data_IF_536160078195
#
_entry.id   IF_536160078195
#
_cell.length_a   1.000
_cell.length_b   1.000
_cell.length_c   1.000
_cell.angle_alpha   90.00
_cell.angle_beta   90.00
_cell.angle_gamma   90.00
#
_symmetry.space_group_name_H-M   'P 1'
#
loop_
_entity.id
_entity.type
_entity.pdbx_description
1 polymer ?
#
# COMPACT_ATOMS: atom_id res chain seq x y z
N UNK A 1 -9.00 -3.67 25.50
CA UNK A 1 -9.46 -4.26 24.02
C UNK A 1 -9.29 -5.04 23.16
N UNK A 2 -9.73 -6.42 22.89
CA UNK A 2 -9.29 -7.66 22.32
C UNK A 2 -9.15 -7.54 20.98
N UNK A 3 -7.66 -7.56 20.43
CA UNK A 3 -7.76 -7.49 19.03
C UNK A 3 -7.29 -8.67 18.75
N UNK A 4 -8.71 -9.27 17.56
CA UNK A 4 -8.55 -10.31 16.86
C UNK A 4 -6.87 -10.61 15.81
N UNK A 5 -5.92 -11.38 16.36
CA UNK A 5 -5.23 -11.89 14.95
C UNK A 5 -5.69 -12.89 14.66
N UNK A 6 -6.74 -12.99 13.38
CA UNK A 6 -7.15 -14.03 12.90
C UNK A 6 -6.54 -14.50 11.53
N UNK A 7 -5.88 -15.43 11.49
CA UNK A 7 -5.19 -16.08 10.35
C UNK A 7 -6.12 -15.72 9.08
N UNK A 8 -5.42 -15.65 8.00
CA UNK A 8 -6.22 -15.29 6.64
C UNK A 8 -6.96 -16.54 6.29
N UNK A 9 -7.96 -16.43 6.02
CA UNK A 9 -8.92 -17.54 5.70
C UNK A 9 -8.28 -18.17 4.59
N UNK A 10 -7.19 -19.16 4.19
CA UNK A 10 -7.04 -19.82 3.11
C UNK A 10 -8.02 -19.69 1.85
N UNK A 11 -7.19 -19.74 0.84
CA UNK A 11 -8.62 -19.26 -0.23
C UNK A 11 -9.71 -20.64 -0.78
N UNK A 12 -10.35 -20.04 -0.84
CA UNK A 12 -12.11 -21.17 -1.03
C UNK A 12 -11.82 -20.76 -2.65
N UNK A 13 -11.11 -21.90 -3.43
CA UNK A 13 -11.45 -22.72 -4.20
C UNK A 13 -10.32 -23.12 -5.39
N UNK A 14 -10.51 -24.54 -5.86
CA UNK A 14 -9.54 -25.44 -6.20
C UNK A 14 -10.02 -25.31 -7.69
N UNK A 15 -8.96 -24.19 -8.54
CA UNK A 15 -8.90 -23.72 -9.61
C UNK A 15 -7.09 -23.39 -10.38
N UNK A 16 -6.27 -24.25 -10.20
CA UNK A 16 -5.16 -23.66 -11.01
C UNK A 16 -3.69 -23.85 -9.42
N UNK A 17 -3.37 -24.84 -9.11
CA UNK A 17 -2.34 -24.32 -8.32
C UNK A 17 -0.79 -23.89 -8.84
N UNK A 18 -1.36 -22.78 -9.14
CA UNK A 18 -0.15 -21.46 -9.37
C UNK A 18 1.18 -21.77 -8.18
N UNK A 19 1.80 -22.01 -8.74
CA UNK A 19 3.45 -22.12 -7.12
C UNK A 19 3.66 -20.83 -7.15
N UNK A 20 3.88 -20.39 -6.09
CA UNK A 20 3.74 -19.34 -5.38
C UNK A 20 5.36 -18.95 -6.24
N UNK A 21 5.20 -17.41 -6.30
CA UNK A 21 6.24 -16.77 -7.10
C UNK A 21 7.17 -16.74 -6.03
N UNK A 22 7.36 -16.19 -4.92
CA UNK A 22 7.83 -16.03 -3.61
C UNK A 22 7.84 -16.69 -2.30
N UNK A 23 9.04 -16.44 -1.50
CA UNK A 23 8.40 -16.53 -0.20
C UNK A 23 9.63 -16.03 0.34
N UNK A 24 8.89 -15.80 1.72
CA UNK A 24 9.60 -15.27 2.97
C UNK A 24 11.00 -16.11 3.00
N UNK A 25 11.99 -15.65 3.52
CA UNK A 25 13.58 -15.62 3.61
C UNK A 25 13.16 -16.52 5.01
N UNK A 26 13.86 -17.51 5.68
CA UNK A 26 13.85 -18.42 6.62
C UNK A 26 13.78 -17.49 8.20
N UNK A 27 12.91 -17.88 8.94
CA UNK A 27 12.84 -17.36 10.03
C UNK A 27 12.29 -15.76 10.24
N UNK A 28 11.56 -15.75 8.97
CA UNK A 28 10.65 -14.40 9.00
C UNK A 28 9.42 -14.49 8.75
N UNK A 29 8.14 -13.63 9.23
CA UNK A 29 6.92 -13.56 8.84
C UNK A 29 6.21 -12.37 8.44
N UNK A 30 5.97 -12.29 7.63
CA UNK A 30 5.36 -11.07 6.82
C UNK A 30 3.75 -10.46 7.79
N UNK A 31 4.02 -9.44 8.06
CA UNK A 31 2.72 -8.80 9.04
C UNK A 31 2.09 -7.77 8.03
N UNK A 32 0.81 -7.73 7.54
CA UNK A 32 0.44 -6.79 6.93
C UNK A 32 -0.31 -5.71 7.49
N UNK A 33 0.53 -4.12 7.85
CA UNK A 33 -0.58 -2.97 8.58
C UNK A 33 -1.83 -2.61 7.48
N UNK A 34 -2.69 -3.02 7.25
CA UNK A 34 -3.31 -3.02 5.53
C UNK A 34 -4.82 -3.49 6.45
N UNK A 35 -5.63 -2.69 5.98
CA UNK A 35 -6.95 -3.31 5.55
C UNK A 35 -7.92 -3.56 4.53
N UNK A 36 -6.69 -2.60 3.58
CA UNK A 36 -6.96 -2.96 2.26
C UNK A 36 -7.04 -4.18 1.51
N UNK A 37 -8.47 -4.46 1.02
CA UNK A 37 -8.29 -5.39 -0.20
C UNK A 37 -7.78 -5.72 -1.12
N UNK A 38 -7.28 -4.86 -1.79
CA UNK A 38 -6.53 -4.53 -2.77
C UNK A 38 -4.98 -4.66 -2.61
N UNK A 39 -4.64 -4.17 -1.34
CA UNK A 39 -3.18 -4.67 -0.83
C UNK A 39 -2.62 -6.21 -0.56
N UNK A 40 -3.93 -6.56 0.17
CA UNK A 40 -4.22 -8.18 0.57
C UNK A 40 -3.89 -8.95 -0.82
N UNK A 41 -5.07 -9.13 -1.98
CA UNK A 41 -4.92 -9.58 -3.10
C UNK A 41 -3.64 -9.83 -3.34
N UNK A 42 -2.63 -8.84 -3.84
CA UNK A 42 -1.58 -8.57 -4.49
C UNK A 42 -0.48 -9.46 -4.01
N UNK A 43 -0.71 -9.86 -2.45
CA UNK A 43 0.08 -11.11 -1.29
C UNK A 43 0.19 -11.98 -1.80
N UNK A 44 -1.29 -12.26 -2.04
CA UNK A 44 -2.03 -13.68 -2.15
C UNK A 44 -1.79 -14.21 -3.46
N UNK A 45 -1.38 -13.47 -4.54
CA UNK A 45 -1.07 -12.93 -5.67
C UNK A 45 0.27 -13.86 -5.45
N UNK A 46 0.70 -13.50 -5.11
CA UNK A 46 2.40 -13.91 -5.02
C UNK A 46 2.49 -14.70 -4.55
N UNK A 47 1.69 -15.65 -3.81
CA UNK A 47 1.73 -17.00 -2.57
C UNK A 47 2.46 -16.55 -1.73
N UNK A 48 2.78 -15.15 -0.78
CA UNK A 48 3.47 -14.75 0.37
C UNK A 48 2.10 -15.09 1.60
N UNK A 49 2.56 -15.95 2.35
CA UNK A 49 1.81 -16.36 3.65
C UNK A 49 1.83 -14.67 4.42
N UNK A 50 0.85 -14.08 5.00
CA UNK A 50 0.99 -13.01 5.55
C UNK A 50 -0.35 -13.08 6.97
N UNK A 51 -0.04 -12.36 8.03
CA UNK A 51 -1.31 -12.02 9.24
C UNK A 51 -1.17 -10.79 8.78
N UNK A 52 -2.57 -10.11 9.24
CA UNK A 52 -3.24 -8.74 9.70
C UNK A 52 -2.55 -8.62 10.59
N UNK A 53 -1.84 -7.05 10.95
CA UNK A 53 -1.34 -6.35 12.13
C UNK A 53 -1.96 -4.85 12.27
N UNK A 54 -3.33 -5.11 12.17
CA UNK A 54 -4.51 -3.51 12.03
C UNK A 54 -4.34 -3.18 13.15
N UNK A 55 -3.85 -1.89 13.49
CA UNK A 55 -4.49 -1.19 14.48
C UNK A 55 -5.32 0.05 14.50
N UNK A 56 -6.18 0.79 15.65
CA UNK A 56 -6.94 1.92 15.04
C UNK A 56 -5.78 3.10 15.66
N UNK A 57 -4.82 3.16 15.40
CA UNK A 57 -4.04 3.93 14.80
C UNK A 57 -4.91 5.23 14.02
N UNK A 58 -5.06 6.52 14.41
CA UNK A 58 -5.60 7.81 13.52
C UNK A 58 -4.44 7.74 12.76
N UNK A 59 -5.15 8.15 11.30
CA UNK A 59 -4.34 8.58 9.48
C UNK A 59 -3.92 9.77 10.13
N UNK A 60 -2.75 10.51 9.82
CA UNK A 60 -2.27 11.93 10.19
C UNK A 60 -3.09 12.58 9.49
N UNK A 61 -2.85 13.83 9.62
CA UNK A 61 -3.59 14.95 8.55
C UNK A 61 -2.33 15.47 7.82
N UNK A 62 -2.11 16.01 6.75
CA UNK A 62 -1.80 16.65 6.08
C UNK A 62 -0.91 17.83 6.61
N UNK A 63 0.43 18.60 6.95
CA UNK A 63 0.77 19.31 7.27
C UNK A 63 1.01 20.43 6.50
N UNK A 64 0.96 21.60 7.22
CA UNK A 64 0.92 22.80 5.69
C UNK A 64 2.35 22.78 4.95
N UNK A 65 2.11 23.17 3.50
CA UNK A 65 3.13 23.08 2.91
C UNK A 65 4.15 22.10 2.73
N UNK A 66 3.41 20.79 3.26
CA UNK A 66 3.96 19.42 3.16
C UNK A 66 3.25 18.80 1.81
N UNK A 67 4.47 18.18 1.07
CA UNK A 67 4.41 17.70 -0.56
C UNK A 67 3.68 16.15 -0.39
N UNK A 68 2.42 15.91 -1.20
CA UNK A 68 2.31 14.57 -1.21
C UNK A 68 2.43 13.39 -0.94
N UNK A 69 4.01 14.02 -1.45
CA UNK A 69 4.48 12.24 -1.57
C UNK A 69 5.73 12.46 0.31
N UNK A 70 5.77 13.27 0.50
CA UNK A 70 6.15 13.68 2.04
C UNK A 70 5.42 12.93 3.63
N UNK A 71 3.79 13.34 2.65
CA UNK A 71 2.49 12.80 3.78
C UNK A 71 2.27 11.30 3.14
N UNK A 72 2.27 10.97 2.51
CA UNK A 72 2.18 9.60 2.21
C UNK A 72 3.55 9.00 2.86
N UNK A 73 4.26 9.03 2.59
CA UNK A 73 5.54 8.53 3.49
C UNK A 73 5.24 8.18 4.88
N UNK A 74 4.85 9.53 5.40
CA UNK A 74 4.58 10.10 6.41
C UNK A 74 3.49 8.66 7.34
N UNK A 75 2.55 9.11 6.41
CA UNK A 75 1.15 8.32 7.05
C UNK A 75 1.77 6.75 6.69
N UNK A 76 2.14 6.10 6.00
CA UNK A 76 2.56 4.92 5.63
C UNK A 76 3.40 4.53 6.92
N UNK A 77 4.63 5.61 6.91
CA UNK A 77 5.37 5.07 8.53
C UNK A 77 4.45 5.10 9.91
N UNK A 78 3.78 6.21 9.81
CA UNK A 78 2.66 5.82 11.04
C UNK A 78 2.40 4.65 11.48
N UNK A 79 1.77 4.32 10.27
CA UNK A 79 0.69 2.99 10.01
C UNK A 79 1.80 1.92 10.85
N UNK A 80 2.86 1.90 9.91
CA UNK A 80 4.00 0.98 10.22
C UNK A 80 4.14 0.73 11.95
N UNK A 81 4.74 1.98 12.27
CA UNK A 81 5.12 2.02 14.11
C UNK A 81 3.68 1.74 14.74
N UNK A 82 2.90 2.43 14.64
CA UNK A 82 1.47 1.78 15.68
C UNK A 82 1.71 0.42 15.24
N UNK A 83 1.86 -0.47 14.30
CA UNK A 83 1.51 -1.57 14.02
C UNK A 83 2.99 -2.57 14.55
N UNK A 84 3.80 -2.02 14.54
CA UNK A 84 5.25 -2.43 15.30
C UNK A 84 4.72 -2.38 16.84
N UNK A 85 4.29 -0.96 17.74
CA UNK A 85 4.42 -1.46 19.02
C UNK A 85 3.49 -2.15 19.35
N UNK A 86 2.37 -2.40 18.69
CA UNK A 86 0.79 -3.30 19.38
C UNK A 86 2.03 -4.59 19.09
N UNK A 87 2.65 -5.55 18.12
CA UNK A 87 2.89 -6.56 18.15
C UNK A 87 4.24 -6.59 19.28
N UNK A 88 4.49 -5.78 19.76
CA UNK A 88 5.95 -5.88 20.33
C UNK A 88 5.16 -5.98 21.83
N UNK A 89 4.16 -5.57 22.49
CA UNK A 89 3.17 -5.12 23.57
C UNK A 89 2.51 -6.34 23.34
N UNK A 90 2.29 -7.01 22.42
CA UNK A 90 1.23 -8.11 22.50
C UNK A 90 2.25 -9.32 22.94
N UNK A 91 3.74 -9.48 22.95
CA UNK A 91 4.45 -10.84 23.10
C UNK A 91 4.07 -11.75 21.65
N UNK A 92 3.54 -11.37 20.53
CA UNK A 92 2.84 -11.99 19.62
C UNK A 92 3.97 -11.95 18.45
N UNK A 93 5.55 -12.03 19.05
CA UNK A 93 6.43 -13.01 18.03
C UNK A 93 6.49 -14.11 18.66
N UNK A 94 6.18 -15.48 17.83
CA UNK A 94 6.16 -16.66 17.99
C UNK A 94 7.85 -16.50 18.25
N UNK A 95 8.49 -17.08 19.07
CA UNK A 95 10.18 -16.90 19.43
C UNK A 95 11.00 -17.58 18.46
N UNK A 96 9.93 -18.11 17.71
CA UNK A 96 10.72 -18.43 16.15
C UNK A 96 10.65 -17.34 15.05
N UNK A 97 9.70 -17.03 14.72
CA UNK A 97 10.06 -16.28 13.54
C UNK A 97 9.51 -14.52 13.92
N UNK A 98 10.73 -13.68 13.11
CA UNK A 98 10.88 -12.78 13.17
C UNK A 98 10.07 -11.99 12.28
N UNK A 99 8.81 -10.66 13.14
CA UNK A 99 8.08 -10.04 12.06
C UNK A 99 8.65 -9.25 11.44
N UNK A 100 8.10 -9.03 9.50
CA UNK A 100 8.58 -8.01 9.06
C UNK A 100 7.17 -7.12 8.97
N UNK A 101 6.80 -6.34 9.68
CA UNK A 101 5.67 -5.38 9.25
C UNK A 101 5.61 -4.40 8.19
N UNK A 102 4.32 -4.93 6.90
CA UNK A 102 4.64 -3.90 5.96
C UNK A 102 3.30 -3.58 6.14
N UNK A 103 3.43 -1.96 5.97
CA UNK A 103 2.29 -0.75 5.90
C UNK A 103 2.55 -0.39 4.84
N UNK A 104 1.64 0.59 3.81
CA UNK A 104 1.55 1.63 2.60
C UNK A 104 0.57 2.62 3.01
N UNK A 105 0.10 3.29 2.25
CA UNK A 105 -0.35 4.46 2.09
C UNK A 105 -0.64 5.04 0.56
N UNK A 106 -1.69 5.67 -0.18
CA UNK A 106 -2.10 5.81 -1.15
C UNK A 106 -2.65 7.02 -0.95
N UNK A 107 -2.34 8.21 -1.94
CA UNK A 107 -3.11 9.54 -2.17
C UNK A 107 -3.64 9.60 -3.53
N UNK A 108 -4.27 10.87 -3.65
CA UNK A 108 -4.38 11.02 -5.05
C UNK A 108 -4.06 12.56 -4.99
N UNK A 109 -3.40 13.54 -5.66
CA UNK A 109 -2.64 14.80 -6.12
C UNK A 109 -3.01 15.35 -7.09
N UNK A 110 -3.86 16.80 -6.96
CA UNK A 110 -4.09 17.52 -8.34
C UNK A 110 -3.50 18.97 -8.02
N UNK A 111 -2.51 19.04 -8.89
CA UNK A 111 -2.38 20.91 -8.84
C UNK A 111 -1.56 20.85 -7.30
N UNK A 112 -1.40 20.11 -6.71
CA UNK A 112 -0.45 20.10 -5.01
C UNK A 112 -1.65 19.78 -4.29
N UNK A 113 -2.35 19.78 -4.41
CA UNK A 113 -3.29 19.56 -3.48
C UNK A 113 -3.96 17.80 -3.39
N UNK A 114 -3.74 17.59 -2.08
CA UNK A 114 -3.84 16.01 -1.88
C UNK A 114 -5.48 15.82 -1.72
N UNK A 115 -6.10 14.91 -2.48
CA UNK A 115 -7.85 14.62 -2.45
C UNK A 115 -7.63 13.45 -1.32
N UNK A 116 -8.03 13.18 -0.68
CA UNK A 116 -8.40 12.30 0.26
C UNK A 116 -9.75 11.49 -0.28
N UNK A 117 -10.24 10.66 1.04
CA UNK A 117 -11.71 9.84 0.65
C UNK A 117 -12.99 11.08 1.28
N UNK A 118 -13.74 10.75 0.01
CA UNK A 118 -15.24 11.62 0.17
C UNK A 118 -15.44 11.96 1.66
N UNK A 119 -15.75 12.72 1.77
CA UNK A 119 -16.90 12.63 2.84
C UNK A 119 -18.59 12.34 2.95
N UNK A 120 -18.77 13.10 1.54
CA UNK A 120 -20.14 12.31 1.19
C UNK A 120 -20.54 12.83 0.11
N UNK A 121 -21.69 12.26 -0.82
CA UNK A 121 -21.24 12.00 -2.02
C UNK A 121 -21.49 13.87 -3.02
N UNK A 122 -21.76 14.54 -2.82
CA UNK A 122 -21.79 15.89 -2.99
C UNK A 122 -20.12 16.51 -2.82
N UNK A 123 -19.15 16.25 -2.24
CA UNK A 123 -17.65 15.89 -2.09
C UNK A 123 -17.26 15.11 -2.92
N UNK A 124 -17.76 13.90 -3.49
CA UNK A 124 -17.31 13.14 -4.68
C UNK A 124 -17.38 13.63 -5.93
N UNK A 125 -18.46 14.20 -5.83
CA UNK A 125 -19.08 14.79 -7.39
C UNK A 125 -17.64 15.89 -7.58
N UNK A 126 -17.79 16.65 -6.57
CA UNK A 126 -16.67 17.70 -6.75
C UNK A 126 -15.21 16.90 -7.26
N UNK A 127 -14.88 16.04 -6.41
CA UNK A 127 -13.33 15.46 -6.87
C UNK A 127 -13.68 14.73 -7.79
N UNK A 128 -14.41 14.57 -8.24
CA UNK A 128 -14.46 14.07 -9.72
C UNK A 128 -14.75 14.51 -11.12
N UNK A 129 -15.27 15.86 -10.87
CA UNK A 129 -15.51 17.24 -11.69
C UNK A 129 -13.83 17.66 -11.83
N UNK A 130 -13.16 17.59 -10.83
CA UNK A 130 -12.07 18.47 -10.87
C UNK A 130 -10.64 17.28 -11.79
N UNK A 131 -11.04 16.05 -11.09
CA UNK A 131 -10.23 14.86 -12.20
C UNK A 131 -10.64 14.80 -13.60
N UNK A 132 -12.07 14.99 -14.04
CA UNK A 132 -12.52 14.82 -15.70
C UNK A 132 -11.98 15.23 -16.32
N UNK A 133 -11.37 14.63 -17.40
CA UNK A 133 -10.32 15.28 -18.74
C UNK A 133 -9.20 15.77 -18.07
N UNK A 134 -8.47 15.60 -16.66
CA UNK A 134 -7.26 15.87 -16.18
C UNK A 134 -6.38 14.99 -16.40
N UNK A 135 -5.15 15.16 -16.04
CA UNK A 135 -3.89 14.38 -15.73
C UNK A 135 -3.62 14.77 -13.38
N UNK A 136 -3.95 13.73 -13.31
CA UNK A 136 -3.07 14.02 -11.82
C UNK A 136 -2.44 12.82 -11.78
N UNK A 137 -1.91 12.82 -10.12
CA UNK A 137 -0.99 12.06 -9.36
C UNK A 137 -1.25 11.35 -8.85
N UNK A 138 -1.34 10.04 -8.42
CA UNK A 138 -1.50 8.57 -7.92
C UNK A 138 -0.10 8.19 -6.94
N UNK A 139 0.44 8.70 -5.46
CA UNK A 139 1.31 7.98 -5.00
C UNK A 139 1.14 7.21 -3.95
N UNK A 140 1.95 6.07 -4.09
CA UNK A 140 1.89 5.23 -3.25
C UNK A 140 2.95 4.75 -2.41
N UNK A 141 2.94 4.99 -0.89
CA UNK A 141 4.52 4.74 -0.34
C UNK A 141 4.22 3.79 0.54
N UNK A 142 5.19 2.95 0.55
CA UNK A 142 5.63 1.79 1.66
C UNK A 142 6.56 2.25 2.98
N UNK A 143 6.46 1.11 3.60
CA UNK A 143 7.27 1.42 4.70
C UNK A 143 6.83 -0.26 5.69
N UNK A 144 8.50 -0.24 5.56
CA UNK A 144 8.75 -1.60 5.99
C UNK A 144 9.64 -1.73 6.87
N UNK A 145 8.69 -2.41 8.39
CA UNK A 145 9.70 -2.18 9.81
C UNK A 145 10.45 -3.90 9.95
N UNK A 146 11.61 -3.58 10.32
CA UNK A 146 12.38 -5.09 10.49
C UNK A 146 13.06 -5.15 12.58
N UNK A 147 13.01 -6.37 12.70
CA UNK A 147 13.79 -5.61 14.07
C UNK A 147 15.87 -5.82 13.81
N UNK A 148 15.77 -4.77 14.73
CA UNK A 148 16.79 -3.94 14.74
C UNK A 148 17.92 -4.98 14.74
N UNK A 149 17.76 -6.00 15.34
CA UNK A 149 19.18 -6.68 15.37
C UNK A 149 19.12 -7.85 14.18
N UNK A 150 18.09 -7.72 13.48
CA UNK A 150 18.52 -8.48 11.96
C UNK A 150 19.53 -8.13 11.35
N UNK A 151 20.29 -9.17 11.14
CA UNK A 151 21.61 -9.18 10.11
C UNK A 151 21.01 -9.54 8.43
N UNK A 152 20.35 -8.46 8.22
CA UNK A 152 19.91 -8.67 6.42
C UNK A 152 21.35 -8.59 5.41
N UNK A 153 21.03 -9.33 4.63
CA UNK A 153 21.88 -8.84 3.77
C UNK A 153 22.13 -7.71 3.09
N UNK A 154 23.38 -7.38 3.67
CA UNK A 154 23.66 -5.68 2.78
C UNK A 154 22.64 -5.43 1.26
N UNK A 155 22.54 -4.88 0.87
CA UNK A 155 21.19 -4.95 -0.55
C UNK A 155 22.99 -5.03 -1.65
N UNK A 156 22.69 -6.19 -1.98
CA UNK A 156 23.44 -6.58 -3.07
C UNK A 156 23.21 -5.71 -4.32
N UNK A 157 24.06 -4.73 -4.92
CA UNK A 157 24.27 -3.79 -5.44
C UNK A 157 23.11 -3.84 -6.92
N UNK A 158 21.76 -3.22 -6.57
CA UNK A 158 20.85 -3.91 -7.63
C UNK A 158 21.50 -3.12 -8.75
N UNK A 159 21.21 -4.16 -10.12
CA UNK A 159 21.24 -3.34 -11.68
C UNK A 159 20.74 -1.89 -11.67
N UNK A 160 20.36 -1.26 -12.85
CA UNK A 160 19.77 -0.18 -12.74
C UNK A 160 18.52 0.45 -12.28
N UNK A 161 18.83 1.24 -11.32
CA UNK A 161 17.60 2.00 -10.90
C UNK A 161 17.14 1.32 -9.86
N UNK A 162 16.87 1.00 -8.58
CA UNK A 162 15.86 0.57 -7.56
C UNK A 162 15.44 1.92 -6.88
N UNK A 163 14.17 1.55 -5.84
CA UNK A 163 13.36 2.89 -5.66
C UNK A 163 14.55 3.08 -4.36
N UNK A 164 14.09 5.06 -4.62
CA UNK A 164 15.11 5.65 -3.50
C UNK A 164 14.60 5.26 -2.30
N UNK A 165 15.11 4.27 -1.33
CA UNK A 165 15.10 3.68 0.10
C UNK A 165 15.43 4.65 1.17
N UNK A 166 14.53 5.43 1.62
CA UNK A 166 15.00 5.87 2.83
C UNK A 166 15.33 4.62 4.09
N UNK A 167 16.21 4.74 4.54
CA UNK A 167 16.64 3.93 5.78
C UNK A 167 17.43 4.20 7.02
N UNK A 168 16.21 4.20 8.17
CA UNK A 168 16.80 4.68 9.44
C UNK A 168 16.74 3.56 10.69
N UNK A 169 17.23 3.85 11.66
CA UNK A 169 16.41 2.87 12.95
C UNK A 169 15.93 3.78 14.01
N UNK A 170 14.05 3.46 14.08
CA UNK A 170 13.64 4.18 14.96
C UNK A 170 13.25 2.93 16.17
N UNK A 171 13.14 3.77 17.36
CA UNK A 171 13.14 2.44 18.82
C UNK A 171 13.47 1.33 18.62
N UNK A 172 13.14 0.38 18.18
CA UNK A 172 13.77 -0.87 18.00
C UNK A 172 13.58 -1.30 16.33
N UNK A 173 13.47 -1.10 15.93
CA UNK A 173 13.34 -1.02 14.42
C UNK A 173 14.28 -0.77 13.92
N UNK A 174 14.60 -1.15 12.61
CA UNK A 174 14.79 -1.04 11.11
C UNK A 174 13.75 -0.63 10.28
N UNK A 175 13.39 0.86 9.89
CA UNK A 175 12.45 1.24 9.02
C UNK A 175 13.27 1.33 7.33
N UNK A 176 12.83 0.88 6.63
CA UNK A 176 12.90 1.14 5.00
C UNK A 176 11.80 1.55 4.57
N UNK A 177 11.93 2.88 3.99
CA UNK A 177 10.91 3.30 3.47
C UNK A 177 10.96 3.97 2.42
N UNK A 178 10.01 3.62 1.22
CA UNK A 178 9.92 4.49 0.03
C UNK A 178 8.28 5.09 -0.94
N UNK A 179 8.30 5.26 -2.17
CA UNK A 179 7.43 5.82 -2.72
C UNK A 179 7.69 5.24 -4.05
N UNK A 180 6.59 5.48 -4.81
CA UNK A 180 6.23 5.59 -6.17
C UNK A 180 5.22 6.54 -6.14
N UNK A 181 5.30 6.98 -7.76
CA UNK A 181 3.96 8.35 -8.30
C UNK A 181 4.04 7.60 -9.55
N UNK A 182 2.83 7.73 -10.26
CA UNK A 182 2.05 7.18 -10.82
C UNK A 182 1.34 8.13 -11.62
N UNK A 183 0.95 8.98 -12.77
CA UNK A 183 -0.09 9.67 -13.35
C UNK A 183 -0.69 9.22 -14.17
N UNK A 184 -1.60 9.31 -13.41
CA UNK A 184 -3.60 8.98 -14.44
C UNK A 184 -4.17 10.33 -14.71
N UNK A 185 -4.68 9.46 -16.45
CA UNK A 185 -5.60 10.50 -17.21
C UNK A 185 -6.88 10.20 -17.26
N UNK A 186 -8.02 10.69 -16.43
CA UNK A 186 -9.65 10.25 -16.64
C UNK A 186 -9.84 11.07 -18.01
N UNK A 187 -10.36 10.65 -18.58
CA UNK A 187 -11.42 10.69 -20.02
C UNK A 187 -12.40 11.79 -19.34
N UNK A 188 -12.65 12.77 -20.47
CA UNK A 188 -13.81 13.95 -20.34
C UNK A 188 -15.33 12.97 -20.20
N UNK A 189 -15.39 12.91 -19.01
CA UNK A 189 -17.12 12.61 -19.11
C UNK A 189 -18.29 13.45 -19.15
N UNK A 190 -18.95 13.39 -19.73
CA UNK A 190 -20.22 14.68 -19.35
C UNK A 190 -20.65 13.43 -17.59
N UNK A 191 -21.38 15.15 -17.22
CA UNK A 191 -21.62 14.64 -15.70
C UNK A 191 -23.35 13.69 -15.29
N UNK A 192 -23.94 13.54 -16.44
CA UNK A 192 -24.60 12.39 -16.27
C UNK A 192 -23.53 10.55 -15.60
N UNK A 193 -23.06 10.49 -16.24
CA UNK A 193 -21.41 9.30 -16.08
C UNK A 193 -21.08 9.55 -15.10
N UNK A 194 -20.60 10.62 -14.55
CA UNK A 194 -19.73 10.89 -13.24
C UNK A 194 -20.67 10.54 -12.59
N UNK A 195 -21.98 10.95 -12.26
CA UNK A 195 -23.42 10.30 -11.66
C UNK A 195 -24.08 9.13 -11.39
N UNK A 196 -23.69 8.89 -12.34
CA UNK A 196 -24.21 6.98 -12.54
C UNK A 196 -23.08 6.40 -11.99
N UNK A 197 -21.71 6.80 -11.92
CA UNK A 197 -20.87 6.12 -11.02
C UNK A 197 -20.74 6.18 -9.71
N UNK A 198 -21.17 7.71 -9.39
CA UNK A 198 -21.52 7.62 -7.94
C UNK A 198 -22.32 7.21 -7.55
N UNK A 199 -23.37 7.02 -8.03
CA UNK A 199 -24.78 6.05 -7.39
C UNK A 199 -24.38 4.31 -7.35
N UNK A 200 -23.27 3.68 -7.93
CA UNK A 200 -22.97 3.02 -7.24
C UNK A 200 -22.44 2.40 -6.10
N UNK A 201 -22.49 3.70 -5.67
CA UNK A 201 -21.30 3.72 -4.44
C UNK A 201 -19.80 3.26 -4.39
N UNK A 202 -18.90 2.64 -5.25
CA UNK A 202 -17.94 1.93 -5.01
C UNK A 202 -16.97 3.60 -4.85
N UNK A 203 -17.29 4.80 -5.19
CA UNK A 203 -16.35 5.78 -4.61
C UNK A 203 -16.17 5.99 -3.72
N UNK A 204 -16.76 5.99 -2.35
CA UNK A 204 -17.18 6.22 -0.96
C UNK A 204 -16.22 6.01 0.16
N UNK A 205 -14.74 5.36 -0.65
CA UNK A 205 -13.98 4.88 0.37
C UNK A 205 -12.65 4.86 -0.39
N UNK A 206 -12.45 5.79 -1.85
CA UNK A 206 -11.64 5.91 -2.65
C UNK A 206 -10.59 7.12 -2.40
N UNK A 207 -9.44 7.05 -2.56
CA UNK A 207 -9.05 8.80 -2.27
C UNK A 207 -9.19 8.76 -4.32
N UNK A 208 -9.65 10.57 -3.93
CA UNK A 208 -10.55 11.21 -5.15
C UNK A 208 -11.32 11.01 -5.75
N UNK A 209 -12.09 9.55 -5.21
CA UNK A 209 -13.42 9.29 -5.26
C UNK A 209 -13.72 8.74 -6.47
N UNK A 210 -12.19 7.88 -6.94
CA UNK A 210 -12.56 7.23 -8.65
C UNK A 210 -12.04 5.52 -7.89
N UNK A 211 -11.53 4.50 -8.87
CA UNK A 211 -11.11 3.37 -8.85
C UNK A 211 -10.27 3.19 -10.24
N UNK A 212 -9.31 2.22 -9.94
CA UNK A 212 -8.86 2.04 -11.12
C UNK A 212 -9.27 0.69 -11.59
N UNK A 213 -10.04 0.16 -10.81
CA UNK A 213 -10.78 -1.23 -10.69
C UNK A 213 -11.83 -1.40 -10.93
N UNK A 214 -12.55 -2.31 -10.98
CA UNK A 214 -13.95 -2.10 -11.12
C UNK A 214 -14.75 -1.44 -11.81
N UNK A 215 -15.88 -0.98 -11.43
CA UNK A 215 -16.53 0.03 -12.17
C UNK A 215 -15.95 1.36 -12.96
N UNK A 216 -15.27 1.91 -12.20
CA UNK A 216 -14.36 2.97 -12.03
C UNK A 216 -13.44 2.81 -13.14
N UNK A 217 -12.72 1.70 -13.61
CA UNK A 217 -11.92 1.61 -15.12
C UNK A 217 -12.38 2.45 -16.02
N UNK A 218 -13.86 2.46 -16.54
CA UNK A 218 -14.20 3.07 -17.33
C UNK A 218 -13.89 5.17 -17.44
N UNK A 219 -13.59 5.05 -15.99
CA UNK A 219 -12.85 6.57 -15.89
C UNK A 219 -11.86 6.89 -16.74
N UNK A 220 -10.94 5.74 -16.16
CA UNK A 220 -9.26 5.97 -16.69
C UNK A 220 -9.40 5.76 -18.43
N UNK A 221 -8.29 7.22 -18.77
CA UNK A 221 -8.23 6.90 -20.50
C UNK A 221 -6.44 6.21 -20.54
N UNK A 222 -5.84 6.53 -19.63
CA UNK A 222 -4.41 5.98 -19.51
C UNK A 222 -3.99 6.29 -18.25
N UNK A 223 -2.65 5.37 -17.88
CA UNK A 223 -1.78 5.54 -17.03
C UNK A 223 -0.63 5.56 -17.41
N UNK A 224 0.72 6.74 -17.17
CA UNK A 224 1.56 6.74 -17.10
C UNK A 224 2.33 6.34 -15.60
N UNK A 225 3.15 5.06 -15.59
CA UNK A 225 3.67 4.39 -14.34
C UNK A 225 3.02 3.52 -14.18
N UNK A 226 3.31 2.65 -12.90
CA UNK A 226 3.06 1.77 -12.08
C UNK A 226 1.29 1.33 -11.94
N UNK A 227 0.63 0.13 -12.63
CA UNK A 227 -0.87 0.68 -12.40
C UNK A 227 -0.81 -0.16 -10.95
N UNK A 228 -0.05 -0.78 -10.68
CA UNK A 228 -0.04 -1.24 -9.06
C UNK A 228 -0.16 -0.70 -8.07
N UNK A 229 0.96 0.91 -8.33
CA UNK A 229 1.03 1.96 -7.33
C UNK A 229 -0.64 2.76 -7.71
N UNK A 230 -1.17 2.46 -8.88
CA UNK A 230 -2.59 3.31 -8.65
C UNK A 230 -3.99 2.46 -7.86
N UNK A 231 -3.20 1.19 -7.43
CA UNK A 231 -4.57 0.40 -7.04
C UNK A 231 -4.02 0.23 -5.83
N UNK A 232 -2.59 0.72 -5.36
CA UNK A 232 -2.35 0.94 -3.84
C UNK A 232 -0.89 0.20 -3.25
N UNK A 233 -0.55 -0.18 -3.97
CA UNK A 233 0.86 -0.54 -3.89
C UNK A 233 1.76 -0.49 -4.80
N UNK A 234 3.27 -0.20 -4.75
CA UNK A 234 3.73 -0.39 -5.49
C UNK A 234 4.76 -1.83 -5.41
N UNK A 235 4.09 -2.87 -5.99
CA UNK A 235 4.43 -4.25 -5.96
C UNK A 235 5.88 -4.66 -6.77
N UNK A 236 6.51 -3.76 -7.70
CA UNK A 236 7.47 -4.15 -8.28
C UNK A 236 8.30 -3.75 -7.77
N UNK A 237 8.55 -2.27 -6.65
CA UNK A 237 9.54 -1.55 -5.67
C UNK A 237 9.59 -2.32 -4.41
N UNK A 238 8.54 -3.03 -4.01
CA UNK A 238 8.55 -3.45 -3.06
C UNK A 238 8.67 -4.88 -3.41
N UNK A 239 8.71 -5.73 -4.44
CA UNK A 239 9.54 -7.23 -4.69
C UNK A 239 11.08 -6.79 -4.44
N UNK A 240 11.61 -5.83 -5.30
CA UNK A 240 12.95 -5.66 -5.47
C UNK A 240 13.58 -5.16 -4.36
N UNK A 241 13.03 -4.22 -3.34
CA UNK A 241 13.31 -4.35 -1.97
C UNK A 241 13.63 -5.14 -1.03
N UNK A 242 11.92 -5.92 -1.34
CA UNK A 242 12.58 -7.30 0.00
C UNK A 242 13.34 -8.47 -0.91
N UNK A 243 13.43 -8.39 -2.12
CA UNK A 243 14.81 -9.56 -2.63
C UNK A 243 16.13 -8.91 -2.41
N UNK A 244 16.49 -7.45 -2.45
CA UNK A 244 17.80 -6.81 -2.63
C UNK A 244 18.04 -6.82 -0.97
N UNK A 245 16.97 -6.95 0.15
CA UNK A 245 17.43 -7.15 1.65
C UNK A 245 17.59 -8.43 1.96
N UNK A 246 17.03 -9.30 1.38
CA UNK A 246 17.03 -11.09 1.73
C UNK A 246 15.95 -11.32 2.80
N UNK A 247 14.71 -10.61 2.38
CA UNK A 247 13.78 -10.60 3.18
C UNK A 247 12.66 -11.75 2.52
N UNK A 248 13.11 -12.16 0.87
CA UNK A 248 11.85 -12.49 0.35
C UNK A 248 13.06 -13.33 -0.61
N UNK A 249 12.59 -14.85 -1.25
CA UNK A 249 13.08 -15.62 -2.25
C UNK A 249 12.37 -15.80 -3.06
N UNK A 250 12.98 -16.13 -4.65
CA UNK A 250 12.10 -16.76 -5.89
C UNK A 250 11.70 -18.13 -5.09
N UNK A 251 10.61 -18.70 -5.38
CA UNK A 251 10.22 -19.95 -5.75
C UNK A 251 11.09 -20.26 -6.37
N UNK A 252 11.79 -21.33 -6.42
CA UNK A 252 12.67 -22.39 -7.53
C UNK A 252 11.55 -23.00 -8.03
#
# INVERSE_FOLDING_TARGET
MSYNIAPCPAPADSSSFLRPLFRMASGLELLLASASPRRRQFLNEWGIPFRLALTSADEPRPEQGESPEAYTRRAATAKALASGHAVRQQGAASQELRPVILAADTVVAVDGDILGKPENPAHALRMLERLNGRGHEVISAVCLLLPADAAFAPAQAAGPAGPNVDECCVDSFRMLSFSDTSRVFLHHWPQPVLQAYLDTGEPHDKAGAYAIQGQGAVLVERVDGSWSTVVGLPVTQLAQVMLDRGLMLPCA
#
